data_IF_173012077883
#
_entry.id   IF_173012077883
#
_cell.length_a   1.000
_cell.length_b   1.000
_cell.length_c   1.000
_cell.angle_alpha   90.00
_cell.angle_beta   90.00
_cell.angle_gamma   90.00
#
_symmetry.space_group_name_H-M   'P 1'
#
loop_
_entity.id
_entity.type
_entity.pdbx_description
1 polymer ?
#
# COMPACT_ATOMS: atom_id res chain seq x y z
N UNK A 1 -22.84 21.95 -36.17
CA UNK A 1 -23.80 21.94 -35.20
C UNK A 1 -24.30 20.33 -35.28
N UNK A 2 -23.98 19.66 -34.19
CA UNK A 2 -24.23 19.67 -32.90
C UNK A 2 -22.26 19.00 -32.34
N UNK A 3 -21.79 19.37 -31.60
CA UNK A 3 -20.50 18.59 -30.89
C UNK A 3 -21.04 17.29 -30.16
N UNK A 4 -20.38 16.03 -30.12
CA UNK A 4 -20.54 14.69 -29.27
C UNK A 4 -19.17 14.69 -28.76
N UNK A 5 -18.81 15.40 -27.68
CA UNK A 5 -18.43 15.06 -26.02
C UNK A 5 -17.28 14.08 -26.45
N UNK A 6 -16.00 14.75 -26.13
CA UNK A 6 -14.84 14.31 -25.81
C UNK A 6 -15.03 13.26 -24.29
N UNK A 7 -15.38 11.98 -24.69
CA UNK A 7 -15.31 11.30 -23.57
C UNK A 7 -14.01 10.60 -23.47
N UNK A 8 -13.35 11.34 -22.32
CA UNK A 8 -11.99 11.19 -21.94
C UNK A 8 -12.11 9.97 -21.14
N UNK A 9 -11.58 9.00 -22.35
CA UNK A 9 -11.68 7.21 -21.95
C UNK A 9 -10.75 7.62 -21.05
N UNK A 10 -10.01 7.33 -19.71
CA UNK A 10 -9.03 7.01 -19.21
C UNK A 10 -8.15 5.60 -19.37
N UNK A 11 -7.57 5.99 -20.63
CA UNK A 11 -6.70 4.82 -21.22
C UNK A 11 -5.67 4.16 -20.16
N UNK A 12 -6.65 3.62 -19.10
CA UNK A 12 -5.43 2.96 -18.35
C UNK A 12 -4.15 2.32 -18.82
N UNK A 13 -3.22 2.12 -19.04
CA UNK A 13 -2.55 1.16 -20.31
C UNK A 13 -2.82 -0.37 -19.29
N UNK A 14 -2.86 -0.90 -20.35
CA UNK A 14 -3.06 -2.64 -19.81
C UNK A 14 -1.97 -3.66 -19.16
N UNK A 15 -1.20 -2.90 -19.51
CA UNK A 15 0.24 -3.15 -18.65
C UNK A 15 0.46 -3.21 -17.68
N UNK A 16 -0.19 -1.62 -16.75
CA UNK A 16 -0.20 -0.97 -15.39
C UNK A 16 -1.07 -2.52 -14.87
N UNK A 17 -2.69 -2.54 -15.28
CA UNK A 17 -3.44 -2.94 -14.69
C UNK A 17 -2.97 -4.84 -14.51
N UNK A 18 -1.98 -4.81 -15.19
CA UNK A 18 -1.47 -6.19 -14.77
C UNK A 18 -0.29 -6.34 -14.17
N UNK A 19 0.14 -5.51 -13.91
CA UNK A 19 0.87 -5.57 -12.74
C UNK A 19 0.66 -5.15 -11.30
N UNK A 20 -0.41 -4.61 -11.59
CA UNK A 20 -1.60 -4.38 -10.48
C UNK A 20 -2.41 -5.50 -9.58
N UNK A 21 -2.81 -6.03 -10.81
CA UNK A 21 -2.90 -7.48 -10.78
C UNK A 21 -2.04 -8.81 -9.94
N UNK A 22 -0.68 -8.67 -10.58
CA UNK A 22 0.30 -9.33 -9.71
C UNK A 22 0.57 -8.96 -8.69
N UNK A 23 0.73 -7.93 -8.12
CA UNK A 23 0.82 -7.02 -7.17
C UNK A 23 0.31 -8.06 -5.84
N UNK A 24 -1.42 -7.81 -6.15
CA UNK A 24 -2.16 -8.31 -5.59
C UNK A 24 -1.64 -9.98 -4.91
N UNK A 25 -1.27 -10.97 -6.34
CA UNK A 25 -1.46 -12.55 -6.38
C UNK A 25 0.03 -12.22 -5.35
N UNK A 26 1.11 -11.39 -5.63
CA UNK A 26 2.19 -11.70 -4.82
C UNK A 26 1.95 -11.70 -3.37
N UNK A 27 1.10 -10.63 -2.92
CA UNK A 27 0.57 -10.11 -1.56
C UNK A 27 -0.30 -11.33 -0.80
N UNK A 28 -1.16 -12.03 -1.82
CA UNK A 28 -1.54 -12.93 -0.91
C UNK A 28 -1.27 -13.96 -0.85
N UNK A 29 0.41 -14.16 -1.43
CA UNK A 29 0.70 -15.43 -1.62
C UNK A 29 1.96 -15.43 -0.28
N UNK A 30 2.08 -14.19 -0.10
CA UNK A 30 2.96 -13.75 1.23
C UNK A 30 2.22 -13.86 2.17
N UNK A 31 0.97 -13.93 2.37
CA UNK A 31 0.52 -13.71 3.32
C UNK A 31 -0.59 -15.21 3.86
N UNK A 32 -0.54 -15.61 2.40
CA UNK A 32 -0.23 -17.19 2.78
C UNK A 32 0.39 -17.55 3.33
N UNK A 33 1.56 -17.39 2.80
CA UNK A 33 3.08 -17.73 3.53
C UNK A 33 3.08 -18.05 5.28
N UNK A 34 2.73 -16.58 5.67
CA UNK A 34 2.70 -15.95 7.20
C UNK A 34 1.56 -17.09 7.70
N UNK A 35 0.63 -17.37 7.06
CA UNK A 35 -0.64 -18.28 7.65
C UNK A 35 -0.92 -18.93 8.40
N UNK A 36 0.57 -20.10 6.78
CA UNK A 36 1.25 -21.66 7.44
C UNK A 36 2.44 -21.44 7.64
N UNK A 37 2.75 -19.98 8.44
CA UNK A 37 4.39 -19.74 9.46
C UNK A 37 5.85 -20.29 8.18
N UNK A 38 5.33 -20.43 7.34
CA UNK A 38 6.74 -20.53 6.30
C UNK A 38 7.22 -19.13 6.02
N UNK A 39 7.97 -18.80 7.37
CA UNK A 39 9.18 -18.06 7.52
C UNK A 39 9.90 -17.97 6.44
N UNK A 40 10.69 -18.70 5.45
CA UNK A 40 11.68 -18.26 4.26
C UNK A 40 11.00 -17.47 3.30
N UNK A 41 9.87 -18.48 2.96
CA UNK A 41 8.95 -18.26 1.72
C UNK A 41 8.39 -16.85 1.68
N UNK A 42 7.70 -16.52 2.80
CA UNK A 42 6.86 -15.06 3.37
C UNK A 42 8.08 -14.25 3.24
N UNK A 43 9.09 -14.06 3.84
CA UNK A 43 10.23 -12.72 3.35
C UNK A 43 10.38 -13.16 2.20
N UNK A 44 10.77 -14.07 1.47
CA UNK A 44 11.16 -13.84 0.06
C UNK A 44 9.98 -13.15 -0.47
N UNK A 45 8.75 -13.32 -0.45
CA UNK A 45 7.74 -12.78 -1.21
C UNK A 45 7.44 -11.07 -0.58
N UNK A 46 7.83 -10.82 0.43
CA UNK A 46 7.42 -9.61 0.85
C UNK A 46 8.47 -8.78 -0.24
N UNK A 47 9.79 -9.35 -0.37
CA UNK A 47 10.38 -8.12 -1.65
C UNK A 47 9.15 -7.98 -2.70
N UNK A 48 8.98 -8.90 -3.75
CA UNK A 48 8.52 -8.54 -4.04
C UNK A 48 7.38 -7.44 -4.58
N UNK A 49 6.55 -7.71 -3.31
CA UNK A 49 5.57 -7.35 -2.59
C UNK A 49 5.24 -5.70 -2.37
N UNK A 50 6.89 -5.23 -1.38
CA UNK A 50 6.97 -3.89 -1.60
C UNK A 50 7.45 -3.30 -2.57
N UNK A 51 8.75 -3.58 -3.36
CA UNK A 51 8.95 -3.27 -4.84
C UNK A 51 8.07 -2.86 -5.21
N UNK A 52 6.97 -3.88 -5.55
CA UNK A 52 5.63 -3.23 -6.81
C UNK A 52 5.24 -2.21 -5.95
N UNK A 53 4.64 -2.11 -4.92
CA UNK A 53 3.67 -0.85 -4.03
C UNK A 53 4.49 0.58 -4.29
N UNK A 54 6.09 0.01 -4.17
CA UNK A 54 7.02 1.74 -4.17
C UNK A 54 6.82 1.87 -5.12
N UNK A 55 6.71 0.80 -6.33
CA UNK A 55 6.75 1.44 -8.36
C UNK A 55 5.53 1.66 -8.71
N UNK A 56 4.55 1.76 -7.51
CA UNK A 56 3.61 2.58 -8.11
C UNK A 56 2.79 4.12 -7.55
N UNK A 57 4.06 4.30 -6.86
CA UNK A 57 3.91 5.89 -5.84
C UNK A 57 4.91 6.21 -7.06
N UNK A 58 5.51 5.60 -7.65
CA UNK A 58 6.39 6.34 -8.32
C UNK A 58 5.79 6.41 -10.02
N UNK A 59 5.01 5.58 -10.69
CA UNK A 59 4.38 5.56 -11.54
C UNK A 59 3.29 6.43 -11.53
N UNK A 60 2.40 6.21 -10.64
CA UNK A 60 1.11 7.60 -10.79
C UNK A 60 1.41 8.49 -9.79
N UNK A 61 2.44 9.44 -9.92
CA UNK A 61 2.49 10.74 -9.12
C UNK A 61 2.60 11.56 -10.07
N UNK A 62 1.99 11.72 -10.90
CA UNK A 62 0.94 12.60 -11.56
C UNK A 62 -0.41 12.81 -11.02
N UNK A 63 -1.06 11.76 -10.86
CA UNK A 63 -2.31 12.06 -10.23
C UNK A 63 -2.53 12.33 -8.73
N UNK A 64 -2.66 13.19 -8.05
CA UNK A 64 -2.95 13.47 -6.62
C UNK A 64 -3.49 12.04 -6.18
N UNK A 65 -4.76 12.01 -6.33
CA UNK A 65 -5.46 11.02 -6.11
C UNK A 65 -4.93 9.64 -6.01
N UNK A 66 -4.31 8.89 -6.67
CA UNK A 66 -3.30 7.98 -6.95
C UNK A 66 -2.45 8.16 -5.80
N UNK A 67 -1.30 8.98 -6.32
CA UNK A 67 -0.30 9.05 -5.36
C UNK A 67 -0.55 8.70 -3.66
N UNK A 68 -1.70 9.95 -3.12
CA UNK A 68 -2.03 9.66 -1.61
C UNK A 68 -2.95 7.99 -1.16
N UNK A 69 -3.27 7.73 -2.19
CA UNK A 69 -3.37 5.86 -1.89
C UNK A 69 -2.63 5.34 -2.39
N UNK A 70 -1.41 5.54 -3.48
CA UNK A 70 -0.46 4.06 -3.21
C UNK A 70 0.57 4.54 -2.67
N UNK A 71 1.03 5.64 -1.56
CA UNK A 71 1.40 6.16 -0.39
C UNK A 71 0.83 5.37 0.42
N UNK A 72 -0.48 5.18 0.79
CA UNK A 72 -1.41 4.55 1.53
C UNK A 72 -0.85 3.14 2.02
N UNK A 73 -1.34 2.22 0.95
CA UNK A 73 -0.96 0.95 0.42
C UNK A 73 0.46 0.40 1.05
N UNK A 74 1.66 1.26 0.10
CA UNK A 74 3.04 1.24 0.62
C UNK A 74 2.86 1.08 1.89
N UNK A 75 3.15 2.12 3.25
CA UNK A 75 3.02 2.28 4.19
C UNK A 75 2.00 1.27 4.92
N UNK A 76 0.69 0.39 4.77
CA UNK A 76 0.27 -0.86 4.82
C UNK A 76 0.98 -2.01 4.76
N UNK A 77 1.47 -2.13 3.39
CA UNK A 77 2.61 -3.31 3.09
C UNK A 77 3.71 -3.15 4.35
N UNK A 78 4.33 -2.23 4.17
CA UNK A 78 5.64 -2.12 5.36
C UNK A 78 5.22 -2.73 6.68
N UNK A 79 3.75 -1.80 6.97
CA UNK A 79 3.32 -2.21 8.60
C UNK A 79 3.03 -3.40 8.86
N UNK A 80 2.23 -4.48 7.42
CA UNK A 80 2.12 -6.05 7.26
C UNK A 80 3.48 -7.16 7.58
N UNK A 81 4.07 -6.44 6.66
CA UNK A 81 5.18 -6.85 6.25
C UNK A 81 6.17 -6.86 8.30
N UNK A 82 6.49 -5.47 8.62
CA UNK A 82 6.84 -5.91 10.04
C UNK A 82 6.59 -6.49 10.99
N UNK A 83 4.50 -6.47 10.74
CA UNK A 83 4.05 -7.77 12.07
C UNK A 83 4.57 -9.08 11.51
N UNK A 84 3.89 -9.43 10.28
CA UNK A 84 4.40 -10.76 10.07
C UNK A 84 6.07 -11.18 10.30
N UNK A 85 7.59 -10.48 10.17
CA UNK A 85 8.31 -10.62 10.40
C UNK A 85 8.83 -10.50 12.26
N UNK A 86 7.98 -9.39 12.88
CA UNK A 86 8.00 -10.36 14.12
C UNK A 86 7.48 -11.28 14.80
N UNK A 87 6.30 -11.96 14.63
CA UNK A 87 5.98 -12.90 14.35
C UNK A 87 7.20 -14.31 14.46
N UNK A 88 7.64 -14.21 13.27
CA UNK A 88 8.53 -15.12 12.53
C UNK A 88 9.65 -15.22 13.09
N UNK A 89 10.01 -14.35 13.45
CA UNK A 89 11.29 -13.74 14.83
C UNK A 89 10.91 -13.65 16.06
N UNK A 90 10.04 -13.92 16.50
CA UNK A 90 9.63 -14.60 17.96
C UNK A 90 10.28 -13.00 18.71
N UNK A 91 9.55 -11.80 18.20
CA UNK A 91 9.78 -10.38 18.95
C UNK A 91 8.46 -9.49 18.75
N UNK A 92 7.32 -10.32 18.76
CA UNK A 92 6.20 -9.71 18.65
C UNK A 92 5.67 -9.37 19.70
N UNK A 93 6.14 -9.99 20.69
CA UNK A 93 5.56 -9.93 22.53
C UNK A 93 6.95 -9.25 23.10
N UNK A 94 8.13 -9.10 22.38
CA UNK A 94 9.17 -8.55 23.46
C UNK A 94 9.36 -6.71 23.31
N UNK A 95 9.40 -6.71 23.89
CA UNK A 95 9.59 -4.88 24.35
C UNK A 95 10.44 -4.79 23.66
N UNK A 96 10.42 -3.36 22.47
CA UNK A 96 11.67 -3.27 21.93
C UNK A 96 11.95 -1.58 22.39
N UNK A 97 11.05 -1.00 21.74
CA UNK A 97 11.26 0.87 22.08
C UNK A 97 9.93 1.27 23.28
N UNK A 98 10.62 2.45 23.53
CA UNK A 98 9.58 3.22 24.75
C UNK A 98 8.78 2.21 25.06
N UNK A 99 8.66 0.82 25.60
CA UNK A 99 7.79 0.10 26.47
C UNK A 99 6.55 -0.76 24.88
N UNK A 100 7.05 -0.41 23.87
CA UNK A 100 5.98 -0.90 22.79
C UNK A 100 6.66 -2.12 22.44
N UNK A 101 5.82 -2.91 22.29
CA UNK A 101 6.03 -4.24 22.00
C UNK A 101 6.23 -4.77 20.50
N UNK A 102 7.23 -5.53 19.80
CA UNK A 102 7.44 -5.52 18.82
C UNK A 102 6.30 -5.49 17.40
N UNK A 103 5.02 -5.80 17.79
CA UNK A 103 3.80 -6.04 17.47
C UNK A 103 3.36 -4.27 17.07
N UNK A 104 3.17 -3.71 18.06
CA UNK A 104 2.61 -2.33 17.96
C UNK A 104 3.37 -1.63 17.79
N UNK A 105 5.03 -1.71 16.84
CA UNK A 105 5.73 -0.68 16.08
C UNK A 105 4.69 -0.79 14.63
N UNK A 106 4.34 -1.94 14.64
CA UNK A 106 3.41 -1.67 12.96
C UNK A 106 2.64 -0.72 13.06
N UNK A 107 1.85 -0.34 14.10
CA UNK A 107 0.88 0.09 14.15
C UNK A 107 1.28 1.73 13.70
N UNK A 108 1.97 2.42 13.81
CA UNK A 108 2.78 3.57 13.47
C UNK A 108 2.62 3.80 11.93
N UNK A 109 3.39 3.08 11.26
CA UNK A 109 2.76 2.88 10.00
C UNK A 109 1.42 2.90 9.04
N UNK A 110 0.82 1.78 10.01
CA UNK A 110 -0.85 1.56 10.26
C UNK A 110 -1.34 3.11 10.24
N UNK A 111 -1.25 3.61 11.29
CA UNK A 111 -1.54 4.74 12.01
C UNK A 111 -1.56 6.32 10.54
N UNK A 112 -0.46 6.21 10.15
CA UNK A 112 0.08 6.87 9.15
C UNK A 112 -0.44 6.74 8.09
N UNK A 113 -0.81 5.46 7.46
CA UNK A 113 -2.11 5.59 6.10
C UNK A 113 -2.81 5.81 6.18
N UNK A 114 -3.99 6.07 7.70
CA UNK A 114 -4.79 6.41 7.66
C UNK A 114 -4.81 7.79 7.90
N UNK A 115 -3.89 8.18 8.88
CA UNK A 115 -3.94 9.81 8.86
C UNK A 115 -3.63 10.40 7.23
N UNK A 116 -2.91 9.73 6.25
CA UNK A 116 -2.68 10.52 5.23
C UNK A 116 -3.85 10.35 4.03
N UNK A 117 -4.66 9.02 4.36
CA UNK A 117 -5.97 9.32 3.27
C UNK A 117 -7.24 10.41 4.08
N UNK A 118 -7.15 10.11 5.34
CA UNK A 118 -8.05 11.22 6.04
C UNK A 118 -7.68 12.73 5.71
N UNK A 119 -6.83 13.13 5.68
CA UNK A 119 -5.99 14.60 5.37
C UNK A 119 -6.65 14.29 3.54
N UNK A 120 -5.71 13.68 2.94
CA UNK A 120 -6.64 13.04 1.60
C UNK A 120 -7.88 13.83 1.51
N UNK A 121 -9.25 12.95 1.93
CA UNK A 121 -10.57 13.34 1.91
C UNK A 121 -10.94 14.33 2.50
N UNK A 122 -10.45 14.52 3.42
CA UNK A 122 -10.66 15.73 4.11
C UNK A 122 -10.37 17.05 3.26
N UNK A 123 -9.02 17.13 3.03
CA UNK A 123 -8.54 18.62 3.21
C UNK A 123 -8.58 18.87 1.68
N UNK A 124 -8.06 18.02 1.02
CA UNK A 124 -7.32 17.76 -0.53
C UNK A 124 -8.46 17.72 -1.99
N UNK A 125 -9.74 16.32 -1.64
CA UNK A 125 -10.39 16.19 -2.66
C UNK A 125 -11.40 16.79 -2.67
N UNK A 126 -12.09 18.08 -1.14
CA UNK A 126 -13.24 18.84 -2.17
C UNK A 126 -12.44 19.84 -2.62
N UNK A 127 -11.29 20.40 -2.84
CA UNK A 127 -10.48 21.19 -3.39
C UNK A 127 -10.71 20.88 -4.90
N UNK A 128 -10.05 19.80 -4.97
CA UNK A 128 -10.21 19.03 -6.44
C UNK A 128 -11.54 19.42 -7.24
N UNK A 129 -12.66 19.06 -6.35
CA UNK A 129 -14.23 19.16 -7.31
C UNK A 129 -14.28 20.91 -7.09
N UNK A 130 -13.74 21.90 -6.48
CA UNK A 130 -13.89 23.00 -7.16
C UNK A 130 -12.95 23.58 -7.60
N UNK A 131 -12.62 23.16 -8.88
CA UNK A 131 -11.43 23.29 -9.40
C UNK A 131 -11.82 22.60 -10.93
N UNK A 132 -12.74 21.85 -10.96
CA UNK A 132 -12.97 21.15 -12.40
C UNK A 132 -14.75 21.65 -12.51
#
# INVERSE_FOLDING_TARGET
>A
MKSSKDSNEFHISKKLRFIENLHIVFWLIKDMCWCLEFKNLGIIMAIPTVSISLYFIFKNKADLSELYHNIAVFLWIIANTWWMSSEFFKFDEKILILDLKGRSLAAFPFGLGILLLLIFYIFIYPKKKQSN
#
